data_IF_630002078662
#
_entry.id   IF_630002078662
#
_cell.length_a   1.000
_cell.length_b   1.000
_cell.length_c   1.000
_cell.angle_alpha   90.00
_cell.angle_beta   90.00
_cell.angle_gamma   90.00
#
_symmetry.space_group_name_H-M   'P 1'
#
loop_
_entity.id
_entity.type
_entity.pdbx_description
1 polymer ?
#
# COMPACT_ATOMS: atom_id res chain seq x y z
N UNK A 1 37.07 1.70 15.36
CA UNK A 1 36.14 1.48 14.66
C UNK A 1 35.62 0.29 14.85
N UNK A 2 34.41 0.76 15.45
CA UNK A 2 33.11 -0.87 16.08
C UNK A 2 33.35 -1.88 15.53
N UNK A 3 33.38 -2.91 15.38
CA UNK A 3 33.86 -4.35 14.84
C UNK A 3 31.68 -4.67 14.66
N UNK A 4 31.76 -5.98 13.87
CA UNK A 4 30.78 -6.39 13.86
C UNK A 4 30.06 -6.52 14.94
N UNK A 5 30.44 -7.89 15.67
CA UNK A 5 29.92 -8.40 17.17
C UNK A 5 29.68 -6.31 17.71
N UNK A 6 30.53 -6.03 18.19
CA UNK A 6 29.57 -4.65 18.51
C UNK A 6 28.18 -3.71 18.30
N UNK A 7 28.58 -4.24 16.86
CA UNK A 7 27.14 -3.61 16.27
C UNK A 7 26.06 -4.28 16.17
N UNK A 8 25.96 -5.99 16.89
CA UNK A 8 25.65 -6.85 16.73
C UNK A 8 24.90 -6.42 18.13
N UNK A 9 25.42 -6.63 19.27
CA UNK A 9 25.31 -5.99 20.99
C UNK A 9 24.18 -4.99 20.61
N UNK A 10 24.85 -3.70 19.91
CA UNK A 10 23.73 -2.84 19.93
C UNK A 10 22.07 -2.79 19.32
N UNK A 11 22.31 -3.40 18.39
CA UNK A 11 21.21 -3.92 17.89
C UNK A 11 20.14 -4.39 18.86
N UNK A 12 21.20 -5.76 19.35
CA UNK A 12 19.72 -6.42 19.85
C UNK A 12 19.49 -5.30 21.38
N UNK A 13 20.37 -5.24 21.64
CA UNK A 13 20.20 -3.79 23.03
C UNK A 13 18.85 -3.11 22.28
N UNK A 14 19.32 -2.43 21.39
CA UNK A 14 17.64 -1.86 20.55
C UNK A 14 16.35 -2.33 20.53
N UNK A 15 16.47 -3.13 19.79
CA UNK A 15 15.54 -4.08 19.85
C UNK A 15 15.01 -4.69 20.89
N UNK A 16 15.50 -5.04 22.50
CA UNK A 16 15.46 -5.13 23.56
C UNK A 16 14.39 -3.72 24.17
N UNK A 17 15.46 -2.41 23.85
CA UNK A 17 14.67 -1.45 24.65
C UNK A 17 12.96 -0.93 24.15
N UNK A 18 12.72 -1.36 22.98
CA UNK A 18 11.08 -1.38 22.45
C UNK A 18 11.46 0.59 21.93
N UNK A 19 12.67 0.83 22.13
CA UNK A 19 12.45 2.46 21.78
C UNK A 19 12.86 2.61 19.97
N UNK A 20 12.28 4.05 19.51
CA UNK A 20 12.78 4.24 18.15
C UNK A 20 14.14 4.25 18.22
N UNK A 21 14.80 4.22 16.53
CA UNK A 21 15.73 3.97 16.65
C UNK A 21 16.47 5.57 16.55
N UNK A 22 15.91 6.32 16.20
CA UNK A 22 16.21 8.09 17.05
C UNK A 22 16.24 8.31 18.46
N UNK A 23 15.42 7.51 19.32
CA UNK A 23 15.74 7.80 20.69
C UNK A 23 16.58 7.10 21.15
N UNK A 24 16.89 6.12 20.98
CA UNK A 24 17.95 5.03 21.31
C UNK A 24 19.25 5.00 20.45
N UNK A 25 19.57 5.58 19.53
CA UNK A 25 20.97 6.08 19.08
C UNK A 25 21.28 7.61 19.71
N UNK A 26 20.35 8.40 19.87
CA UNK A 26 20.64 9.95 20.57
C UNK A 26 20.99 9.70 21.92
N UNK A 27 20.39 8.57 22.84
CA UNK A 27 20.80 7.89 24.18
C UNK A 27 22.19 7.28 24.28
N UNK A 28 22.53 6.68 23.49
CA UNK A 28 24.19 5.95 23.14
C UNK A 28 24.80 6.83 21.89
N UNK A 29 24.72 7.84 21.79
CA UNK A 29 25.71 8.84 21.04
C UNK A 29 25.87 8.40 19.92
N UNK A 30 25.57 7.68 18.56
CA UNK A 30 25.57 7.24 17.63
C UNK A 30 24.31 7.79 16.65
N UNK A 31 24.42 7.65 14.79
CA UNK A 31 23.47 8.54 14.41
C UNK A 31 22.47 6.97 14.12
N UNK A 32 21.16 7.46 13.99
CA UNK A 32 19.78 6.22 13.65
C UNK A 32 20.15 5.60 12.25
N UNK A 33 20.90 6.05 11.35
CA UNK A 33 20.77 5.61 10.02
C UNK A 33 22.21 4.43 9.97
N UNK A 34 23.19 4.27 10.86
CA UNK A 34 23.62 3.40 11.44
C UNK A 34 23.42 2.06 11.99
N UNK A 35 22.51 2.14 12.46
CA UNK A 35 21.67 1.38 13.45
C UNK A 35 20.61 0.62 12.03
N UNK A 36 19.80 1.14 11.27
CA UNK A 36 19.65 0.93 10.76
C UNK A 36 19.94 -0.21 9.78
N UNK A 37 20.98 0.30 8.71
CA UNK A 37 21.76 -0.25 8.00
C UNK A 37 22.74 -1.85 8.63
N UNK A 38 22.91 -1.33 10.07
CA UNK A 38 23.68 -2.77 10.67
C UNK A 38 22.47 -3.95 11.05
N UNK A 39 20.98 -3.27 11.56
CA UNK A 39 19.98 -4.48 11.93
C UNK A 39 19.97 -4.56 10.37
N UNK A 40 19.87 -4.25 9.03
CA UNK A 40 19.91 -4.59 7.87
C UNK A 40 20.98 -5.91 7.81
N UNK A 41 22.26 -5.47 7.61
CA UNK A 41 23.65 -6.23 7.25
C UNK A 41 23.32 -7.22 8.48
N UNK A 42 23.11 -7.18 9.73
CA UNK A 42 23.03 -8.25 10.29
C UNK A 42 22.11 -9.55 9.99
N UNK A 43 20.60 -9.17 9.82
CA UNK A 43 19.56 -9.86 9.09
C UNK A 43 20.46 -10.85 7.61
N UNK A 44 21.16 -9.72 7.21
CA UNK A 44 21.47 -10.21 5.38
C UNK A 44 22.28 -11.41 5.76
N UNK A 45 23.36 -11.36 6.74
CA UNK A 45 24.76 -12.10 7.07
C UNK A 45 24.04 -13.01 8.13
N UNK A 46 23.13 -13.36 8.55
CA UNK A 46 22.56 -14.22 9.38
C UNK A 46 22.19 -15.50 8.38
N UNK A 47 23.14 -16.42 7.92
CA UNK A 47 23.38 -18.25 7.30
C UNK A 47 21.55 -18.46 8.18
N UNK A 48 20.50 -18.83 7.21
CA UNK A 48 19.11 -19.08 7.75
C UNK A 48 19.04 -20.26 8.38
N UNK A 49 19.51 -20.08 9.59
CA UNK A 49 19.11 -21.40 10.46
C UNK A 49 17.61 -21.41 10.71
N UNK A 50 17.83 -22.77 10.08
CA UNK A 50 16.24 -23.64 10.06
C UNK A 50 15.29 -23.13 11.60
N UNK A 51 14.62 -22.20 11.74
CA UNK A 51 13.34 -22.12 12.45
C UNK A 51 12.85 -23.83 12.44
N UNK A 52 12.86 -23.97 13.73
CA UNK A 52 11.59 -25.68 13.13
C UNK A 52 10.07 -25.86 12.72
N UNK A 53 10.24 -23.86 12.02
CA UNK A 53 8.47 -24.17 11.25
C UNK A 53 8.51 -23.28 10.19
N UNK A 54 9.83 -23.59 9.10
CA UNK A 54 10.09 -22.84 8.29
C UNK A 54 11.03 -24.25 7.60
N UNK A 55 9.95 -25.61 7.08
CA UNK A 55 10.49 -26.41 5.97
C UNK A 55 10.21 -24.89 4.57
N UNK A 56 11.78 -25.03 4.27
CA UNK A 56 12.42 -24.41 3.08
C UNK A 56 10.91 -25.01 1.76
N UNK A 57 10.26 -24.13 1.72
CA UNK A 57 9.18 -24.11 0.28
C UNK A 57 9.50 -22.62 0.21
N UNK A 58 10.24 -23.06 -1.15
CA UNK A 58 10.60 -21.60 -2.10
C UNK A 58 8.65 -20.85 -1.77
N UNK A 59 9.33 -19.04 -2.33
CA UNK A 59 7.98 -18.83 -2.44
C UNK A 59 7.48 -19.02 -3.43
N UNK A 60 6.10 -19.90 -2.89
CA UNK A 60 4.91 -20.29 -3.51
C UNK A 60 3.30 -19.33 -3.67
N UNK A 61 3.06 -19.05 -5.23
CA UNK A 61 1.54 -18.36 -4.68
C UNK A 61 0.91 -18.93 -4.15
N UNK A 62 0.29 -18.69 -3.13
CA UNK A 62 -1.12 -18.96 -2.35
C UNK A 62 -2.39 -18.38 -3.50
N UNK A 63 -3.37 -19.37 -3.26
CA UNK A 63 -4.44 -19.03 -4.32
C UNK A 63 -5.18 -18.30 -3.57
N UNK A 64 -5.45 -17.06 -3.62
CA UNK A 64 -6.50 -16.11 -3.45
C UNK A 64 -7.87 -16.45 -4.15
N UNK A 65 -8.87 -16.57 -3.47
CA UNK A 65 -10.12 -16.54 -3.56
C UNK A 65 -10.89 -15.47 -3.99
N UNK A 66 -10.58 -15.19 -4.73
CA UNK A 66 -11.89 -13.90 -5.03
C UNK A 66 -13.32 -13.94 -4.64
N UNK A 67 -13.43 -13.52 -3.51
CA UNK A 67 -15.01 -13.54 -2.84
C UNK A 67 -15.43 -12.30 -3.54
N UNK A 68 -16.20 -12.74 -4.99
CA UNK A 68 -17.33 -12.42 -5.48
C UNK A 68 -18.11 -12.02 -4.10
N UNK A 69 -18.16 -10.47 -4.00
CA UNK A 69 -19.25 -10.12 -2.27
C UNK A 69 -20.54 -10.68 -3.70
N UNK A 70 -21.48 -10.85 -3.14
CA UNK A 70 -22.31 -11.05 -4.18
C UNK A 70 -23.72 -10.01 -4.14
N UNK A 71 -23.04 -8.95 -3.48
CA UNK A 71 -23.82 -7.68 -3.63
C UNK A 71 -23.81 -7.84 -5.00
N UNK A 72 -25.41 -7.73 -5.26
CA UNK A 72 -26.01 -8.03 -6.63
C UNK A 72 -25.61 -6.64 -7.24
N UNK A 73 -24.50 -6.54 -8.51
CA UNK A 73 -23.73 -5.48 -8.90
C UNK A 73 -24.44 -4.79 -9.84
N UNK A 74 -25.35 -3.81 -9.09
CA UNK A 74 -26.26 -3.05 -9.21
C UNK A 74 -25.07 -2.52 -10.45
N UNK A 75 -25.41 -2.46 -11.77
CA UNK A 75 -24.77 -2.34 -12.42
C UNK A 75 -24.47 -0.11 -12.62
N UNK A 76 -23.19 -0.26 -12.16
CA UNK A 76 -22.75 0.98 -12.28
C UNK A 76 -23.13 2.42 -13.15
N UNK A 77 -23.90 3.32 -12.85
CA UNK A 77 -23.77 4.35 -14.02
C UNK A 77 -22.89 4.60 -14.45
N UNK A 78 -22.99 4.90 -15.62
CA UNK A 78 -22.30 5.50 -16.88
C UNK A 78 -22.12 6.92 -16.57
N UNK A 79 -20.79 7.27 -16.10
CA UNK A 79 -20.72 9.37 -15.62
C UNK A 79 -20.10 9.72 -17.09
N UNK A 80 -20.47 10.72 -17.65
CA UNK A 80 -20.03 11.88 -18.63
C UNK A 80 -19.83 13.22 -17.94
N UNK A 81 -18.55 13.81 -17.37
CA UNK A 81 -17.86 15.04 -17.35
C UNK A 81 -18.24 15.56 -17.91
N UNK A 82 -18.96 17.55 -18.42
CA UNK A 82 -18.95 18.21 -19.43
C UNK A 82 -18.50 19.51 -18.82
N UNK A 83 -17.90 19.87 -19.87
CA UNK A 83 -16.50 21.11 -19.85
C UNK A 83 -17.17 22.15 -19.24
N UNK A 84 -18.77 22.47 -18.91
CA UNK A 84 -19.47 23.14 -18.25
C UNK A 84 -19.78 22.92 -16.50
N UNK A 85 -18.75 21.52 -16.36
CA UNK A 85 -18.53 21.26 -14.61
C UNK A 85 -20.40 20.29 -14.56
N UNK A 86 -20.68 20.52 -15.36
CA UNK A 86 -22.37 19.75 -15.10
C UNK A 86 -21.74 17.73 -15.27
N UNK A 87 -22.53 16.95 -14.48
CA UNK A 87 -21.86 15.82 -14.61
C UNK A 87 -23.27 15.31 -14.78
N UNK A 88 -23.83 13.96 -15.97
CA UNK A 88 -24.61 13.32 -16.45
C UNK A 88 -24.46 11.52 -15.84
N UNK A 89 -25.20 10.96 -15.00
CA UNK A 89 -25.22 9.67 -14.61
C UNK A 89 -26.04 8.57 -15.43
N UNK A 90 -25.92 7.72 -15.81
CA UNK A 90 -26.39 6.87 -16.90
C UNK A 90 -26.76 5.94 -16.55
N UNK A 91 -27.90 5.38 -15.86
CA UNK A 91 -28.25 4.34 -15.56
C UNK A 91 -28.45 3.22 -16.53
N UNK A 92 -28.22 2.19 -16.48
CA UNK A 92 -28.47 0.67 -16.92
C UNK A 92 -30.48 0.62 -17.37
N UNK A 93 -30.40 0.74 -18.90
CA UNK A 93 -31.99 0.42 -19.15
C UNK A 93 -32.78 1.92 -20.02
N UNK A 94 -31.42 2.80 -20.22
CA UNK A 94 -31.83 3.89 -20.73
C UNK A 94 -32.87 4.02 -21.92
N UNK A 95 -33.18 4.69 -22.12
CA UNK A 95 -33.80 4.82 -23.63
C UNK A 95 -32.92 5.76 -24.29
N UNK A 96 -32.22 5.75 -25.64
CA UNK A 96 -30.90 5.90 -26.40
C UNK A 96 -31.33 7.62 -26.79
N UNK A 97 -32.68 7.38 -27.24
CA UNK A 97 -33.31 9.10 -28.05
C UNK A 97 -33.40 9.80 -26.57
N UNK A 98 -33.73 9.15 -25.49
CA UNK A 98 -33.96 10.89 -24.29
C UNK A 98 -32.44 11.03 -24.00
N UNK A 99 -31.07 10.23 -23.75
CA UNK A 99 -30.13 9.95 -23.47
C UNK A 99 -29.21 11.74 -24.34
N UNK A 100 -29.71 11.32 -25.75
CA UNK A 100 -29.41 11.77 -26.56
C UNK A 100 -29.55 13.41 -26.68
N UNK A 101 -31.19 13.72 -25.98
CA UNK A 101 -31.62 14.90 -26.14
C UNK A 101 -31.00 16.10 -24.86
N UNK A 102 -30.75 15.05 -23.81
CA UNK A 102 -30.63 15.31 -22.48
C UNK A 102 -28.76 15.62 -22.44
N UNK A 103 -27.60 15.27 -23.33
CA UNK A 103 -26.48 15.50 -23.90
C UNK A 103 -26.13 16.93 -24.99
N UNK A 104 -27.64 16.68 -25.76
CA UNK A 104 -27.43 17.92 -26.41
C UNK A 104 -27.70 19.18 -25.80
N UNK A 105 -29.05 19.31 -24.61
CA UNK A 105 -29.16 20.22 -23.52
C UNK A 105 -28.04 20.84 -22.75
N UNK A 106 -27.77 19.76 -21.94
CA UNK A 106 -26.31 19.60 -21.40
C UNK A 106 -25.07 20.00 -21.91
N UNK A 107 -24.99 20.02 -23.29
CA UNK A 107 -24.13 20.22 -23.94
C UNK A 107 -24.10 22.31 -24.56
N UNK A 108 -25.32 22.42 -24.24
CA UNK A 108 -25.32 24.03 -24.55
C UNK A 108 -24.80 24.73 -23.45
N UNK A 109 -23.82 25.85 -23.70
CA UNK A 109 -23.33 26.72 -22.88
C UNK A 109 -24.60 28.04 -22.61
N UNK A 110 -25.31 27.46 -21.85
CA UNK A 110 -26.11 28.68 -20.93
C UNK A 110 -25.68 29.61 -20.52
N UNK A 111 -25.08 30.97 -21.39
CA UNK A 111 -24.29 32.12 -20.67
C UNK A 111 -25.36 32.50 -19.63
N UNK A 112 -25.26 32.60 -18.58
CA UNK A 112 -25.58 33.26 -17.50
C UNK A 112 -25.79 34.68 -17.94
#
# INVERSE_FOLDING_TARGET
MATRAEWADRVERWERSGLSAEKFARREGYKPKQLYWWRWKLRADRPSQPSPSSLTEAPRFLPVHVVTDASAVAPEPIEIALPNGRVVRVRPGFDPATLERVLALAAEETPC
#
